data_IF_734436842690
#
_entry.id   IF_734436842690
#
_cell.length_a   1.000
_cell.length_b   1.000
_cell.length_c   1.000
_cell.angle_alpha   90.00
_cell.angle_beta   90.00
_cell.angle_gamma   90.00
#
_symmetry.space_group_name_H-M   'P 1'
#
loop_
_entity.id
_entity.type
_entity.pdbx_description
1 polymer ?
#
# COMPACT_ATOMS: atom_id res chain seq x y z
N UNK A 1 -8.48 -11.21 -21.87
CA UNK A 1 -7.77 -10.13 -21.28
C UNK A 1 -7.63 -10.83 -19.14
N UNK A 2 -8.99 -11.51 -18.90
CA UNK A 2 -8.05 -11.47 -17.31
C UNK A 2 -7.24 -12.22 -17.39
N UNK A 3 -6.51 -13.54 -17.88
CA UNK A 3 -5.42 -14.32 -18.11
C UNK A 3 -3.95 -13.26 -18.20
N UNK A 4 -3.96 -12.29 -19.26
CA UNK A 4 -2.87 -11.05 -19.13
C UNK A 4 -2.92 -10.46 -17.56
N UNK A 5 -3.98 -9.75 -16.80
CA UNK A 5 -3.89 -9.00 -15.98
C UNK A 5 -3.27 -9.84 -14.24
N UNK A 6 -3.84 -11.56 -14.75
CA UNK A 6 -3.46 -12.71 -13.65
C UNK A 6 -1.63 -12.50 -13.71
N UNK A 7 -1.43 -13.11 -15.13
CA UNK A 7 -0.17 -13.05 -15.46
C UNK A 7 0.65 -11.83 -14.74
N UNK A 8 0.06 -10.58 -15.09
CA UNK A 8 1.08 -9.63 -14.91
C UNK A 8 1.07 -9.15 -13.66
N UNK A 9 -0.36 -9.50 -12.70
CA UNK A 9 0.08 -9.26 -11.23
C UNK A 9 1.26 -9.74 -10.89
N UNK A 10 0.78 -11.59 -11.27
CA UNK A 10 2.08 -12.55 -10.95
C UNK A 10 3.56 -12.00 -10.98
N UNK A 11 3.72 -11.44 -12.53
CA UNK A 11 4.69 -11.41 -12.93
C UNK A 11 5.78 -9.73 -12.01
N UNK A 12 5.32 -8.62 -11.33
CA UNK A 12 4.97 -7.84 -10.91
C UNK A 12 5.17 -8.52 -9.11
N UNK A 13 4.52 -9.17 -8.67
CA UNK A 13 4.68 -9.96 -7.29
C UNK A 13 6.18 -10.57 -7.24
N UNK A 14 6.32 -11.13 -8.53
CA UNK A 14 7.65 -11.82 -8.44
C UNK A 14 8.67 -11.08 -8.63
N UNK A 15 8.82 -9.78 -9.49
CA UNK A 15 10.10 -8.62 -9.67
C UNK A 15 10.06 -8.13 -7.97
N UNK A 16 9.21 -8.06 -7.74
CA UNK A 16 8.77 -6.84 -6.07
C UNK A 16 9.38 -7.93 -5.15
N UNK A 17 9.18 -9.47 -4.96
CA UNK A 17 9.66 -10.20 -3.88
C UNK A 17 11.12 -10.91 -4.36
N UNK A 18 11.41 -11.11 -5.15
CA UNK A 18 12.80 -10.97 -5.98
C UNK A 18 14.00 -10.21 -5.25
N UNK A 19 13.15 -8.58 -5.15
CA UNK A 19 14.04 -7.41 -5.56
C UNK A 19 14.24 -7.51 -3.87
N UNK A 20 12.81 -7.75 -2.89
CA UNK A 20 13.22 -7.16 -1.47
C UNK A 20 13.83 -8.29 -0.48
N UNK A 21 13.19 -9.73 -1.19
CA UNK A 21 13.95 -10.67 -0.01
C UNK A 21 15.07 -10.84 -0.71
N UNK A 22 16.05 -10.27 -1.51
CA UNK A 22 17.43 -10.55 -1.77
C UNK A 22 18.37 -9.65 -1.14
N UNK A 23 17.52 -8.73 -0.34
CA UNK A 23 18.53 -7.78 0.80
C UNK A 23 18.77 -8.43 1.90
N UNK A 24 17.75 -9.77 2.08
CA UNK A 24 17.62 -10.50 3.32
C UNK A 24 17.84 -12.10 3.34
N UNK A 25 17.86 -12.70 2.03
CA UNK A 25 18.17 -13.69 1.56
C UNK A 25 19.03 -13.90 0.12
N UNK A 26 20.15 -15.32 0.33
CA UNK A 26 21.03 -15.13 -0.44
C UNK A 26 20.32 -16.12 -1.61
N UNK A 27 19.18 -16.81 -1.58
CA UNK A 27 18.15 -17.71 -1.83
C UNK A 27 17.08 -17.20 -2.46
N UNK A 28 16.85 -15.71 -2.59
CA UNK A 28 14.95 -15.17 -2.58
C UNK A 28 15.11 -15.52 -3.70
N UNK A 29 15.69 -16.10 -5.36
CA UNK A 29 14.62 -16.26 -6.05
C UNK A 29 13.85 -17.63 -5.74
N UNK A 30 14.35 -18.57 -5.21
CA UNK A 30 13.46 -19.80 -5.11
C UNK A 30 12.18 -19.52 -3.77
N UNK A 31 12.33 -18.53 -3.06
CA UNK A 31 11.32 -18.30 -2.43
C UNK A 31 10.16 -17.50 -2.87
N UNK A 32 10.97 -16.31 -4.05
CA UNK A 32 9.94 -15.83 -4.94
C UNK A 32 9.02 -16.55 -5.80
N UNK A 33 9.78 -18.02 -6.30
CA UNK A 33 9.56 -18.45 -7.50
C UNK A 33 7.87 -20.06 -6.80
N UNK A 34 8.49 -19.88 -5.36
CA UNK A 34 7.58 -20.64 -4.51
C UNK A 34 6.31 -20.03 -4.48
N UNK A 35 6.31 -18.52 -3.61
CA UNK A 35 4.95 -17.73 -3.80
C UNK A 35 4.64 -17.32 -5.22
N UNK A 36 4.70 -17.49 -6.37
CA UNK A 36 4.62 -16.93 -7.37
C UNK A 36 3.88 -18.71 -7.94
N UNK A 37 4.21 -19.49 -7.37
CA UNK A 37 3.63 -20.91 -7.83
C UNK A 37 2.32 -21.10 -6.84
N UNK A 38 2.27 -20.79 -5.40
CA UNK A 38 1.32 -20.57 -5.04
C UNK A 38 0.12 -19.61 -5.43
N UNK A 39 0.85 -18.52 -5.56
CA UNK A 39 -0.41 -17.72 -6.46
C UNK A 39 -0.75 -18.38 -6.91
N UNK A 40 -0.36 -18.47 -8.73
CA UNK A 40 -0.60 -19.41 -9.61
C UNK A 40 -1.92 -20.34 -9.27
N UNK A 41 -1.78 -21.09 -8.55
CA UNK A 41 -2.31 -22.21 -8.60
C UNK A 41 -3.49 -21.80 -7.51
N UNK A 42 -3.24 -20.93 -6.33
CA UNK A 42 -4.57 -20.24 -5.81
C UNK A 42 -5.57 -19.75 -7.04
N UNK A 43 -5.34 -18.68 -8.18
CA UNK A 43 -6.14 -18.04 -8.91
C UNK A 43 -6.45 -18.83 -9.94
N UNK A 44 -6.25 -20.38 -10.26
CA UNK A 44 -6.63 -21.20 -10.79
C UNK A 44 -7.41 -22.39 -10.15
N UNK A 45 -7.65 -22.64 -9.04
CA UNK A 45 -8.13 -23.23 -8.18
C UNK A 45 -9.21 -22.96 -7.04
N UNK A 46 -8.91 -21.68 -6.45
CA UNK A 46 -9.85 -21.02 -5.59
C UNK A 46 -11.11 -20.47 -6.45
N UNK A 47 -11.10 -20.13 -7.58
CA UNK A 47 -12.03 -19.99 -8.13
C UNK A 47 -13.13 -21.03 -8.65
N UNK A 48 -12.86 -22.36 -8.58
CA UNK A 48 -13.76 -23.20 -8.45
C UNK A 48 -14.22 -23.88 -7.23
N UNK A 49 -13.38 -23.44 -6.13
CA UNK A 49 -13.91 -23.86 -4.53
C UNK A 49 -14.91 -23.21 -4.44
N UNK A 50 -16.34 -23.73 -4.04
CA UNK A 50 -17.20 -23.19 -3.49
C UNK A 50 -16.95 -22.80 -1.93
N UNK A 51 -16.56 -21.49 -1.83
CA UNK A 51 -16.74 -21.01 -0.18
C UNK A 51 -17.73 -20.41 0.00
N UNK A 52 -18.40 -20.93 1.09
CA UNK A 52 -19.69 -20.31 1.71
C UNK A 52 -19.40 -18.35 2.07
N UNK A 53 -20.22 -17.39 1.92
CA UNK A 53 -19.84 -16.43 2.00
C UNK A 53 -19.90 -16.33 3.44
N UNK A 54 -19.88 -16.78 4.48
CA UNK A 54 -19.83 -16.52 5.83
C UNK A 54 -18.22 -16.56 6.18
N UNK A 55 -17.65 -18.22 6.12
CA UNK A 55 -15.92 -18.43 5.49
C UNK A 55 -15.16 -17.21 4.87
N UNK A 56 -15.63 -16.83 4.24
CA UNK A 56 -14.94 -15.58 2.58
C UNK A 56 -14.99 -14.31 4.02
N UNK A 57 -15.84 -13.94 4.51
CA UNK A 57 -15.89 -12.79 5.42
C UNK A 57 -15.19 -13.24 6.31
N UNK A 58 -15.25 -14.13 7.18
CA UNK A 58 -14.09 -14.00 8.37
C UNK A 58 -12.63 -14.49 7.88
N UNK A 59 -12.25 -14.98 6.88
CA UNK A 59 -10.87 -14.96 5.90
C UNK A 59 -10.67 -13.14 5.80
N UNK A 60 -11.45 -12.41 5.67
CA UNK A 60 -11.06 -11.19 5.28
C UNK A 60 -11.24 -10.72 6.90
N UNK A 61 -11.88 -10.84 7.62
CA UNK A 61 -11.58 -10.14 9.08
C UNK A 61 -10.23 -10.65 9.78
N UNK A 62 -9.79 -12.10 9.48
CA UNK A 62 -8.70 -12.73 9.75
C UNK A 62 -7.56 -12.01 9.16
N UNK A 63 -7.99 -11.88 7.74
CA UNK A 63 -6.83 -10.96 7.08
C UNK A 63 -6.14 -9.66 7.56
N UNK A 64 -8.02 -8.84 7.99
CA UNK A 64 -7.59 -7.43 8.24
C UNK A 64 -6.48 -7.60 10.08
N UNK A 65 -7.16 -8.27 10.80
CA UNK A 65 -6.66 -8.50 12.01
C UNK A 65 -5.07 -8.92 11.82
N UNK A 66 -4.52 -10.05 11.13
CA UNK A 66 -3.31 -10.35 10.46
C UNK A 66 -2.78 -9.06 10.29
N UNK A 67 -3.35 -8.16 9.21
CA UNK A 67 -2.67 -6.66 9.21
C UNK A 67 -2.32 -5.55 10.11
N UNK A 68 -3.31 -5.90 11.17
CA UNK A 68 -3.34 -5.16 12.10
C UNK A 68 -2.01 -5.60 13.64
N UNK A 69 -1.98 -7.21 13.19
CA UNK A 69 -0.94 -7.54 14.40
C UNK A 69 0.45 -7.34 13.87
N UNK A 70 0.80 -7.36 12.28
CA UNK A 70 2.08 -6.87 11.68
C UNK A 70 2.38 -5.90 11.95
N UNK A 71 1.67 -4.73 11.81
CA UNK A 71 1.71 -3.35 12.36
C UNK A 71 2.21 -3.05 13.75
N UNK A 72 2.10 -4.19 14.76
CA UNK A 72 1.79 -3.99 16.20
C UNK A 72 3.48 -4.48 16.15
N UNK A 73 3.58 -6.37 15.66
CA UNK A 73 4.48 -6.42 15.70
C UNK A 73 6.16 -5.34 14.86
N UNK A 74 5.59 -5.21 14.01
CA UNK A 74 6.56 -4.22 13.42
C UNK A 74 7.19 -3.22 14.12
N UNK A 75 5.93 -2.52 14.85
CA UNK A 75 6.23 -1.04 15.81
C UNK A 75 6.89 -1.72 16.56
N UNK A 76 6.77 -2.89 17.91
CA UNK A 76 7.36 -3.32 18.93
C UNK A 76 9.09 -4.36 18.76
N UNK A 77 9.06 -4.84 17.15
CA UNK A 77 10.29 -5.84 17.30
C UNK A 77 11.00 -4.89 16.07
N UNK A 78 10.53 -4.49 15.18
CA UNK A 78 11.64 -3.76 14.08
C UNK A 78 11.95 -2.47 14.65
N UNK A 79 13.41 -2.06 14.74
CA UNK A 79 13.75 -0.61 15.11
C UNK A 79 13.48 0.36 13.87
N UNK A 80 13.94 1.39 13.63
CA UNK A 80 13.19 2.11 12.44
C UNK A 80 14.91 2.39 11.75
N UNK A 81 15.94 2.64 12.49
CA UNK A 81 17.26 2.62 12.01
C UNK A 81 17.85 1.36 11.41
N UNK A 82 17.25 0.06 11.34
CA UNK A 82 17.85 -0.90 11.12
C UNK A 82 17.12 -1.43 9.47
N UNK A 83 16.06 -0.52 9.15
CA UNK A 83 15.59 -0.51 7.91
C UNK A 83 16.46 -0.18 7.33
N UNK A 84 16.76 -1.31 5.70
CA UNK A 84 17.14 -0.76 4.63
C UNK A 84 16.34 0.04 3.65
N UNK A 85 15.57 0.82 3.74
CA UNK A 85 14.77 1.71 3.58
C UNK A 85 14.41 3.18 4.35
N UNK A 86 14.48 3.87 3.56
CA UNK A 86 14.62 6.08 4.66
C UNK A 86 13.20 6.51 4.34
N UNK A 87 12.25 5.38 3.87
CA UNK A 87 10.47 6.02 3.46
C UNK A 87 10.18 6.25 4.88
N UNK A 88 10.54 6.07 6.38
CA UNK A 88 9.94 6.91 7.61
C UNK A 88 10.49 7.78 7.50
N UNK A 89 12.07 7.62 7.54
CA UNK A 89 13.30 8.88 7.97
C UNK A 89 13.08 10.41 7.36
N UNK A 90 12.67 9.60 5.77
CA UNK A 90 12.46 11.41 5.23
C UNK A 90 11.61 11.98 5.51
N UNK A 91 10.52 11.25 6.37
CA UNK A 91 9.10 11.79 6.88
C UNK A 91 9.62 12.59 7.81
N UNK A 92 10.05 11.44 9.33
CA UNK A 92 10.74 11.99 10.36
C UNK A 92 11.26 13.31 10.26
N UNK A 93 12.73 13.36 9.39
CA UNK A 93 13.42 13.88 9.13
C UNK A 93 12.88 15.58 8.82
N UNK A 94 12.15 15.62 7.60
CA UNK A 94 11.81 16.65 7.14
C UNK A 94 10.71 17.41 8.32
N UNK A 95 9.67 16.91 8.79
CA UNK A 95 8.37 17.32 10.02
C UNK A 95 9.60 17.67 11.11
N UNK A 96 11.01 17.20 11.57
CA UNK A 96 11.50 17.41 12.73
C UNK A 96 12.15 19.40 12.42
N UNK A 97 12.82 18.98 10.82
CA UNK A 97 13.55 20.29 10.61
C UNK A 97 12.63 21.37 10.22
N UNK A 98 11.16 20.93 9.97
CA UNK A 98 10.13 21.97 9.87
C UNK A 98 9.90 22.70 10.77
N UNK A 99 9.71 21.95 12.22
CA UNK A 99 9.33 22.55 13.74
C UNK A 99 10.77 22.87 14.36
N UNK A 100 11.75 22.57 14.09
CA UNK A 100 13.16 23.46 14.17
C UNK A 100 12.62 24.63 13.62
N UNK A 101 12.19 25.06 12.74
CA UNK A 101 12.46 26.21 12.20
C UNK A 101 13.46 26.09 10.71
N UNK A 102 13.81 25.24 10.55
CA UNK A 102 14.81 24.86 9.06
C UNK A 102 13.67 24.69 7.63
N UNK A 103 14.54 24.91 6.95
CA UNK A 103 14.27 24.65 5.33
C UNK A 103 13.75 23.18 5.45
N UNK A 104 12.31 22.29 5.40
CA UNK A 104 12.43 20.85 5.66
C UNK A 104 13.47 20.04 4.58
N UNK A 105 13.43 20.59 3.18
CA UNK A 105 14.01 19.65 1.98
C UNK A 105 15.70 20.53 2.11
N UNK A 106 16.17 20.85 3.18
CA UNK A 106 17.22 20.41 2.99
C UNK A 106 18.08 19.00 4.65
N UNK A 107 16.76 18.83 4.63
CA UNK A 107 16.82 17.66 5.50
C UNK A 107 17.63 16.28 5.38
N UNK A 108 17.92 15.06 6.20
CA UNK A 108 18.29 14.05 5.28
C UNK A 108 17.82 13.26 6.63
N UNK A 109 17.29 11.74 5.22
CA UNK A 109 16.84 10.52 6.01
C UNK A 109 18.10 10.13 6.86
N UNK A 110 18.16 8.87 7.39
CA UNK A 110 18.86 8.26 7.75
C UNK A 110 19.94 7.57 7.08
N UNK A 111 19.86 7.02 6.31
CA UNK A 111 20.33 6.57 4.93
C UNK A 111 21.19 7.96 4.18
N UNK A 112 20.89 9.22 4.24
CA UNK A 112 21.98 10.40 3.91
C UNK A 112 20.65 10.98 2.46
N UNK A 113 19.88 10.39 2.35
CA UNK A 113 18.93 10.42 1.24
C UNK A 113 18.28 12.40 1.65
N UNK A 114 18.17 13.00 0.68
CA UNK A 114 16.75 14.48 0.84
C UNK A 114 16.07 14.02 1.05
N UNK A 115 14.75 14.91 1.06
CA UNK A 115 13.12 14.85 0.81
C UNK A 115 13.08 14.78 -0.40
N UNK A 116 12.63 13.81 -1.30
CA UNK A 116 12.36 14.27 -2.54
C UNK A 116 10.77 14.07 -3.31
N UNK A 117 9.95 14.09 -2.16
CA UNK A 117 8.25 13.67 -2.07
C UNK A 117 7.79 15.65 -2.45
N UNK A 118 6.82 15.13 -3.22
CA UNK A 118 6.31 16.82 -2.64
C UNK A 118 5.34 17.37 -1.58
N UNK A 119 5.14 18.46 -1.42
CA UNK A 119 4.48 18.65 -0.18
C UNK A 119 3.87 18.06 0.37
N UNK A 120 2.51 17.48 -0.34
CA UNK A 120 1.56 16.82 -0.13
C UNK A 120 1.73 15.53 0.50
N UNK A 121 2.58 14.53 0.11
CA UNK A 121 3.54 13.20 0.58
C UNK A 121 3.86 13.86 2.67
N UNK A 122 3.87 14.87 2.74
CA UNK A 122 4.79 14.99 3.96
C UNK A 122 3.17 15.24 4.88
N UNK A 123 2.43 16.11 4.28
CA UNK A 123 1.31 16.86 4.30
C UNK A 123 0.11 15.95 5.11
N UNK A 124 0.17 14.65 4.02
CA UNK A 124 -0.80 13.77 4.50
C UNK A 124 -0.37 12.61 5.70
N UNK A 125 0.69 12.65 5.58
CA UNK A 125 1.49 12.01 6.79
C UNK A 125 1.94 12.58 8.22
N UNK A 126 1.29 13.70 8.25
CA UNK A 126 1.29 14.78 9.62
C UNK A 126 0.63 13.87 10.61
N UNK A 127 -0.24 13.61 10.63
CA UNK A 127 -1.24 12.91 11.70
C UNK A 127 -0.49 11.93 12.05
N UNK A 128 0.02 11.00 11.35
CA UNK A 128 1.10 9.97 11.95
C UNK A 128 2.04 9.54 12.53
N UNK A 129 2.71 10.75 12.01
CA UNK A 129 3.92 11.17 12.33
C UNK A 129 3.91 12.06 13.74
N UNK A 130 2.95 12.28 14.02
CA UNK A 130 2.81 12.97 15.11
C UNK A 130 1.44 11.70 16.41
N UNK A 131 1.39 10.96 15.63
CA UNK A 131 1.05 9.49 16.45
C UNK A 131 2.25 8.56 16.99
N UNK A 132 3.42 9.05 15.86
CA UNK A 132 4.83 8.75 16.14
C UNK A 132 4.92 6.93 15.49
N UNK A 133 3.86 6.73 14.84
CA UNK A 133 3.77 5.31 14.11
C UNK A 133 3.11 5.64 12.77
N UNK A 134 4.08 5.61 11.22
CA UNK A 134 3.69 6.17 10.21
C UNK A 134 2.96 4.61 9.57
N UNK A 135 3.07 3.64 10.17
CA UNK A 135 2.59 1.88 9.23
C UNK A 135 0.93 2.49 9.77
N UNK A 136 0.57 3.24 10.52
CA UNK A 136 -0.99 2.90 10.85
C UNK A 136 -1.45 3.59 9.55
N UNK A 137 -0.53 4.74 9.02
CA UNK A 137 -0.95 5.32 7.84
C UNK A 137 -1.33 4.39 6.69
N UNK A 138 -0.12 3.59 6.34
CA UNK A 138 0.06 2.56 5.64
C UNK A 138 -1.38 1.18 5.60
N UNK A 139 -1.41 0.77 6.93
CA UNK A 139 -2.64 -0.15 7.21
C UNK A 139 -3.76 0.35 6.70
N UNK A 140 -4.65 1.96 6.97
CA UNK A 140 -5.27 2.08 6.41
C UNK A 140 -5.65 1.84 4.71
N UNK A 141 -4.69 1.87 4.34
CA UNK A 141 -4.61 1.60 2.74
C UNK A 141 -5.26 0.27 2.45
N UNK A 142 -4.71 -0.94 3.30
CA UNK A 142 -5.17 -2.37 3.31
C UNK A 142 -6.74 -2.23 3.36
N UNK A 143 -6.58 -1.81 4.83
CA UNK A 143 -8.21 -2.49 5.65
C UNK A 143 -9.40 -1.62 4.98
N UNK A 144 -9.12 -0.64 3.69
CA UNK A 144 -10.16 -0.12 2.94
C UNK A 144 -10.24 -1.27 1.77
N UNK A 145 -8.82 -1.61 1.14
CA UNK A 145 -8.89 -3.14 -0.07
C UNK A 145 -10.04 -3.65 0.71
N UNK A 146 -9.54 -4.36 1.70
CA UNK A 146 -10.20 -5.07 2.83
C UNK A 146 -12.19 -5.36 2.62
N UNK A 147 -12.47 -3.73 2.73
CA UNK A 147 -13.28 -2.66 3.22
C UNK A 147 -14.26 -3.19 1.58
N UNK A 148 -13.65 -2.67 0.87
CA UNK A 148 -14.02 -2.25 -0.46
C UNK A 148 -14.61 -4.12 -1.15
N UNK A 149 -13.48 -5.05 -0.33
CA UNK A 149 -13.70 -6.94 -0.88
C UNK A 149 -15.29 -6.94 -0.69
N UNK A 150 -15.37 -6.09 0.66
CA UNK A 150 -16.77 -7.18 1.76
C UNK A 150 -17.94 -6.29 0.56
N UNK A 151 -17.85 -5.02 0.87
CA UNK A 151 -18.84 -4.23 0.32
C UNK A 151 -19.50 -3.58 -1.01
N UNK A 152 -18.17 -3.84 -1.95
CA UNK A 152 -17.98 -3.07 -3.51
C UNK A 152 -18.12 -4.12 -4.59
N UNK A 153 -17.08 -5.15 -4.39
CA UNK A 153 -17.14 -6.62 -5.43
C UNK A 153 -18.87 -7.50 -5.17
N UNK A 154 -19.26 -7.68 -6.14
CA UNK A 154 -20.38 -8.98 -6.05
C UNK A 154 -20.10 -9.82 -6.73
N UNK A 155 -18.91 -10.21 -7.59
CA UNK A 155 -17.94 -11.36 -8.03
C UNK A 155 -17.44 -12.09 -6.77
N UNK A 156 -17.52 -12.98 -6.54
CA UNK A 156 -16.92 -13.91 -5.45
C UNK A 156 -15.67 -14.06 -5.71
N UNK A 157 -15.95 -14.55 -7.14
CA UNK A 157 -14.48 -15.61 -8.18
C UNK A 157 -13.41 -14.14 -7.73
N UNK A 158 -13.53 -12.92 -8.08
CA UNK A 158 -13.00 -11.62 -8.39
C UNK A 158 -12.50 -11.65 -7.01
N UNK A 159 -13.42 -11.38 -5.68
CA UNK A 159 -13.24 -10.76 -4.47
C UNK A 159 -11.89 -12.60 -3.58
N UNK A 160 -12.02 -13.55 -4.02
CA UNK A 160 -11.03 -14.59 -3.64
C UNK A 160 -10.11 -14.23 -4.23
N UNK A 161 -9.26 -13.65 -5.40
CA UNK A 161 -8.55 -13.96 -6.30
C UNK A 161 -7.86 -12.56 -5.69
N UNK A 162 -8.44 -11.16 -5.18
CA UNK A 162 -8.16 -10.07 -4.57
C UNK A 162 -7.77 -10.81 -2.93
N UNK A 163 -8.31 -11.02 -2.29
CA UNK A 163 -8.15 -11.82 -0.79
C UNK A 163 -6.79 -11.98 -1.22
N UNK A 164 -6.58 -13.50 -1.89
CA UNK A 164 -5.51 -14.27 -2.33
C UNK A 164 -4.20 -13.68 -2.50
N UNK A 165 -4.46 -12.75 -2.94
CA UNK A 165 -3.41 -12.14 -3.52
C UNK A 165 -2.67 -10.84 -2.49
N UNK A 166 -3.72 -10.36 -1.54
CA UNK A 166 -3.14 -9.59 -0.51
C UNK A 166 -2.92 -10.46 0.52
N UNK A 167 -3.30 -11.71 1.33
CA UNK A 167 -2.83 -12.65 1.80
C UNK A 167 -1.21 -13.08 1.94
N UNK A 168 -0.85 -13.16 0.37
CA UNK A 168 0.57 -13.82 -0.65
C UNK A 168 1.12 -12.96 -1.04
N UNK A 169 0.76 -11.31 -1.05
CA UNK A 169 1.99 -10.37 -1.36
C UNK A 169 3.13 -9.85 -0.87
N UNK A 170 3.95 -10.61 -1.16
CA UNK A 170 5.36 -9.89 -0.12
C UNK A 170 5.36 -8.49 -0.13
N UNK A 171 4.97 -7.63 -1.44
CA UNK A 171 5.00 -6.29 -1.59
C UNK A 171 4.35 -5.66 -0.39
N UNK A 172 2.81 -6.50 0.07
CA UNK A 172 1.84 -5.64 1.44
C UNK A 172 2.45 -6.02 2.60
N UNK A 173 3.78 -7.15 2.68
CA UNK A 173 4.16 -7.15 4.31
C UNK A 173 4.94 -5.90 4.25
N UNK A 174 6.39 -6.36 2.88
CA UNK A 174 7.24 -5.37 3.08
C UNK A 174 6.77 -3.87 3.16
N UNK A 175 5.64 -3.44 2.64
CA UNK A 175 5.17 -1.61 2.90
C UNK A 175 4.85 -1.19 4.16
N UNK A 176 4.37 -2.37 4.81
CA UNK A 176 3.71 -2.26 6.25
C UNK A 176 4.63 -2.28 7.39
N UNK A 177 6.11 -3.26 7.41
CA UNK A 177 6.97 -3.06 7.94
C UNK A 177 8.00 -1.81 7.46
N UNK A 178 8.04 -1.74 6.48
CA UNK A 178 9.15 -0.57 6.12
C UNK A 178 8.00 0.85 6.70
N UNK A 179 7.11 1.42 6.90
CA UNK A 179 6.22 2.24 7.31
C UNK A 179 5.76 3.01 5.99
N UNK A 180 5.50 2.03 5.03
CA UNK A 180 5.43 3.29 3.78
C UNK A 180 4.20 3.40 3.77
N UNK A 181 3.73 5.09 3.13
CA UNK A 181 2.30 5.80 2.50
C UNK A 181 2.42 5.33 1.15
N UNK A 182 3.03 4.20 0.60
CA UNK A 182 2.57 4.35 -1.01
C UNK A 182 1.18 3.96 -1.63
N UNK A 183 0.95 2.88 -0.48
CA UNK A 183 -0.46 1.88 -0.81
C UNK A 183 -1.31 2.77 -0.26
N UNK A 184 -1.45 3.61 0.76
CA UNK A 184 -3.10 4.43 0.96
C UNK A 184 -2.78 5.47 0.03
N UNK A 185 -1.74 6.19 -0.53
CA UNK A 185 -1.70 7.45 -1.39
C UNK A 185 -2.61 6.48 -2.69
N UNK A 186 -1.52 5.16 -3.20
CA UNK A 186 -2.24 5.13 -4.68
C UNK A 186 -3.71 4.48 -4.30
N UNK A 187 -4.21 3.85 -3.09
CA UNK A 187 -5.83 4.12 -2.82
C UNK A 187 -6.77 4.97 -3.09
N UNK A 188 -6.24 6.40 -2.39
CA UNK A 188 -6.92 7.29 -2.15
C UNK A 188 -6.76 7.99 -4.28
N UNK A 189 -5.83 7.92 -4.88
CA UNK A 189 -5.63 7.98 -6.33
C UNK A 189 -6.86 7.30 -6.72
N UNK A 190 -6.70 5.89 -6.45
CA UNK A 190 -7.92 4.80 -7.40
C UNK A 190 -8.80 5.71 -6.64
N UNK A 191 -9.55 6.06 -5.43
CA UNK A 191 -10.67 6.33 -5.53
C UNK A 191 -11.19 7.34 -6.07
N UNK A 192 -9.99 8.76 -6.03
CA UNK A 192 -10.47 9.76 -6.91
C UNK A 192 -10.82 9.73 -8.45
N UNK A 193 -9.95 8.77 -8.91
CA UNK A 193 -10.34 8.26 -10.31
C UNK A 193 -11.46 7.55 -10.84
N UNK A 194 -11.47 7.09 -9.61
CA UNK A 194 -13.21 6.07 -9.75
C UNK A 194 -14.50 7.28 -9.27
N UNK A 195 -14.37 8.59 -8.61
CA UNK A 195 -15.15 9.46 -8.73
C UNK A 195 -15.34 10.31 -9.93
N UNK A 196 -13.71 10.84 -10.39
CA UNK A 196 -13.37 11.33 -11.73
C UNK A 196 -14.37 10.46 -12.72
N UNK A 197 -14.19 9.31 -12.96
CA UNK A 197 -15.10 8.59 -13.93
C UNK A 197 -16.66 8.49 -13.89
N UNK A 198 -17.40 8.68 -12.41
CA UNK A 198 -18.77 9.34 -12.38
C UNK A 198 -19.09 10.56 -12.52
N UNK A 199 -18.13 11.62 -12.63
CA UNK A 199 -17.98 12.67 -12.17
C UNK A 199 -18.74 13.45 -13.20
N UNK A 200 -20.05 14.57 -13.23
CA UNK A 200 -20.13 15.67 -14.70
C UNK A 200 -19.35 16.72 -14.65
N UNK A 201 -17.89 16.48 -15.27
CA UNK A 201 -16.91 17.33 -15.69
C UNK A 201 -17.48 18.67 -15.83
N UNK A 202 -18.50 18.79 -16.79
CA UNK A 202 -19.23 20.07 -17.38
C UNK A 202 -19.88 20.87 -16.38
N UNK A 203 -19.77 20.37 -15.18
CA UNK A 203 -20.68 21.15 -14.23
C UNK A 203 -19.66 21.79 -12.93
N UNK A 204 -18.70 22.90 -12.89
CA UNK A 204 -17.71 23.19 -12.41
C UNK A 204 -18.19 23.25 -11.08
N UNK A 205 -19.76 23.56 -10.63
CA UNK A 205 -19.79 23.87 -9.46
C UNK A 205 -19.72 22.29 -8.47
N UNK A 206 -19.95 21.55 -9.07
CA UNK A 206 -20.30 19.76 -8.57
C UNK A 206 -18.81 19.24 -8.61
N UNK A 207 -17.80 19.52 -9.51
CA UNK A 207 -16.83 19.24 -10.04
C UNK A 207 -15.82 19.35 -9.09
N UNK A 208 -15.43 20.65 -8.83
CA UNK A 208 -14.72 21.41 -7.88
C UNK A 208 -13.86 20.69 -6.97
N UNK A 209 -14.45 20.46 -5.89
CA UNK A 209 -14.05 19.24 -4.78
C UNK A 209 -13.39 17.94 -5.82
N UNK A 210 -13.84 17.55 -6.20
CA UNK A 210 -13.09 16.84 -7.27
C UNK A 210 -11.76 17.28 -7.85
N UNK A 211 -11.81 18.23 -8.42
CA UNK A 211 -10.19 19.09 -9.01
C UNK A 211 -9.63 19.25 -7.38
N UNK A 212 -9.93 19.54 -6.58
CA UNK A 212 -9.00 20.11 -5.41
C UNK A 212 -8.57 18.42 -4.91
N UNK A 213 -9.25 17.57 -4.48
CA UNK A 213 -8.95 16.64 -3.97
C UNK A 213 -7.55 15.44 -4.83
N UNK A 214 -8.19 15.62 -6.15
CA UNK A 214 -7.09 14.94 -7.59
C UNK A 214 -5.82 15.87 -7.41
N UNK A 215 -5.90 17.63 -7.08
CA UNK A 215 -4.96 18.24 -7.33
C UNK A 215 -3.67 17.87 -5.99
N UNK A 216 -4.55 17.74 -4.75
CA UNK A 216 -3.51 17.32 -3.74
C UNK A 216 -2.80 16.07 -3.79
N UNK A 217 -3.13 15.35 -4.65
CA UNK A 217 -3.16 13.15 -4.55
C UNK A 217 -1.78 13.20 -5.51
N UNK A 218 -2.02 14.07 -6.66
CA UNK A 218 -0.95 14.50 -7.57
C UNK A 218 0.06 15.14 -6.81
N UNK A 219 -0.23 15.62 -5.89
CA UNK A 219 1.43 16.68 -5.58
C UNK A 219 1.48 16.16 -4.38
N UNK A 220 1.48 14.78 -4.14
CA UNK A 220 1.62 13.60 -3.20
C UNK A 220 3.68 13.29 -3.89
N UNK A 221 3.25 12.70 -5.03
CA UNK A 221 4.66 12.47 -6.02
C UNK A 221 4.85 13.30 -7.60
N UNK A 222 5.91 13.17 -7.59
CA UNK A 222 5.79 14.21 -8.75
C UNK A 222 5.65 12.52 -10.23
N UNK A 223 5.85 11.47 -10.31
CA UNK A 223 5.23 10.36 -10.70
C UNK A 223 3.92 10.34 -10.80
N UNK A 224 3.38 10.91 -10.42
CA UNK A 224 1.40 10.55 -11.01
C UNK A 224 0.71 11.71 -11.54
N UNK A 225 2.01 12.61 -11.91
CA UNK A 225 1.73 14.16 -12.75
C UNK A 225 1.88 13.38 -14.05
#
# INVERSE_FOLDING_TARGET
KKALSILMLLFINAIFSYKYLSREFDNAWIVAAILVVIQLFGFLYLSKINIPKKLFNSAVIITGLGIIALVVIAYLKIPLDTLNVDRWSVIDSFWSFYFDGKYPYLASSHMGNPPGSMPMYFILSLPFWWLGELSIFSSLGYLFILYLLVYRYNDLKTRKGILLYVMTSVFMVWELTVRSNIITNTVLIMIALYWLQHADIKNLKKSWPLAVVLGILLATRGNFA
#
